data_IF_167374863198
#
_entry.id   IF_167374863198
#
_cell.length_a   1.000
_cell.length_b   1.000
_cell.length_c   1.000
_cell.angle_alpha   90.00
_cell.angle_beta   90.00
_cell.angle_gamma   90.00
#
_symmetry.space_group_name_H-M   'P 1'
#
loop_
_entity.id
_entity.type
_entity.pdbx_description
1 polymer ?
#
# COMPACT_ATOMS: atom_id res chain seq x y z
N UNK A 1 -29.17 -85.64 27.70
CA UNK A 1 -29.39 -84.38 27.82
C UNK A 1 -27.85 -83.78 27.29
N UNK A 2 -26.42 -84.29 27.13
CA UNK A 2 -25.64 -83.52 27.11
C UNK A 2 -25.12 -83.17 25.70
N UNK A 3 -25.38 -84.16 24.98
CA UNK A 3 -25.42 -83.66 23.39
C UNK A 3 -26.14 -82.79 22.92
N UNK A 4 -26.89 -82.17 22.88
CA UNK A 4 -27.71 -81.43 22.58
C UNK A 4 -27.25 -79.91 22.55
N UNK A 5 -25.97 -79.78 23.92
CA UNK A 5 -26.14 -78.28 24.50
C UNK A 5 -24.28 -77.89 23.56
N UNK A 6 -23.85 -79.26 23.34
CA UNK A 6 -22.74 -79.37 22.32
C UNK A 6 -22.69 -78.49 20.61
N UNK A 7 -23.99 -79.37 20.18
CA UNK A 7 -24.22 -79.25 18.78
C UNK A 7 -25.06 -77.77 18.59
N UNK A 8 -25.25 -77.08 19.43
CA UNK A 8 -25.94 -75.48 19.74
C UNK A 8 -25.30 -74.79 19.98
N UNK A 9 -24.01 -75.15 20.88
CA UNK A 9 -22.81 -74.14 20.76
C UNK A 9 -21.93 -74.24 19.53
N UNK A 10 -21.63 -75.36 18.87
CA UNK A 10 -21.12 -75.36 17.53
C UNK A 10 -21.78 -74.62 16.52
N UNK A 11 -23.39 -74.70 16.39
CA UNK A 11 -23.80 -73.95 15.61
C UNK A 11 -23.43 -72.27 15.95
N UNK A 12 -23.82 -72.12 17.04
CA UNK A 12 -23.56 -70.20 17.72
C UNK A 12 -22.34 -69.91 17.41
N UNK A 13 -21.26 -70.69 16.97
CA UNK A 13 -19.55 -70.14 16.89
C UNK A 13 -19.48 -70.04 15.14
N UNK A 14 -20.39 -70.81 14.55
CA UNK A 14 -20.22 -71.21 12.87
C UNK A 14 -20.54 -69.65 12.85
N UNK A 15 -21.48 -69.17 13.35
CA UNK A 15 -22.38 -68.04 12.52
C UNK A 15 -21.63 -66.43 12.74
N UNK A 16 -20.60 -66.25 13.67
CA UNK A 16 -20.07 -65.21 14.20
C UNK A 16 -18.62 -65.31 13.09
N UNK A 17 -18.17 -65.90 11.87
CA UNK A 17 -17.17 -66.06 11.14
C UNK A 17 -17.08 -64.92 9.82
N UNK A 18 -18.80 -64.77 9.66
CA UNK A 18 -18.81 -63.72 8.39
C UNK A 18 -19.09 -62.35 8.41
N UNK A 19 -18.45 -61.56 9.81
CA UNK A 19 -18.39 -60.15 10.01
C UNK A 19 -17.10 -59.95 9.05
N UNK A 20 -16.55 -59.80 7.55
CA UNK A 20 -16.16 -59.48 6.36
C UNK A 20 -15.62 -57.83 6.59
N UNK A 21 -15.33 -57.45 7.10
CA UNK A 21 -14.82 -55.82 7.38
C UNK A 21 -14.62 -55.66 5.61
N UNK A 22 -15.70 -55.27 4.82
CA UNK A 22 -15.37 -54.06 3.63
C UNK A 22 -14.17 -53.54 4.38
N UNK A 23 -13.00 -53.17 4.03
CA UNK A 23 -11.86 -51.93 4.12
C UNK A 23 -12.60 -51.09 3.16
N UNK A 24 -13.34 -50.05 3.29
CA UNK A 24 -13.85 -48.72 3.10
C UNK A 24 -12.68 -48.25 1.78
N UNK A 25 -12.42 -49.40 0.32
CA UNK A 25 -11.56 -47.82 0.09
C UNK A 25 -11.55 -46.45 0.36
N UNK A 26 -10.94 -45.59 0.66
CA UNK A 26 -11.08 -44.18 0.34
C UNK A 26 -10.32 -43.88 -0.30
N UNK A 27 -11.50 -43.40 -1.34
CA UNK A 27 -11.27 -42.56 -2.34
C UNK A 27 -10.66 -41.50 -2.01
N UNK A 28 -9.21 -41.14 -3.00
CA UNK A 28 -8.48 -39.87 -2.89
C UNK A 28 -9.66 -38.97 -3.01
N UNK A 29 -10.15 -38.34 -1.90
CA UNK A 29 -11.00 -37.02 -1.57
C UNK A 29 -9.76 -35.52 -2.56
N UNK A 30 -9.86 -35.94 -3.72
CA UNK A 30 -9.50 -34.27 -3.99
C UNK A 30 -9.91 -32.94 -3.46
N UNK A 31 -9.33 -33.10 -2.31
CA UNK A 31 -9.70 -30.97 -1.91
C UNK A 31 -10.39 -30.55 -2.61
N UNK A 32 -10.47 -30.70 -3.56
CA UNK A 32 -11.01 -29.31 -4.65
C UNK A 32 -11.37 -28.40 -3.63
N UNK A 33 -9.98 -27.26 -2.93
CA UNK A 33 -10.12 -25.66 -2.28
C UNK A 33 -11.05 -24.98 -3.69
N UNK A 34 -12.45 -24.75 -3.00
CA UNK A 34 -13.17 -23.84 -3.89
C UNK A 34 -12.27 -22.58 -3.39
N UNK A 35 -11.62 -22.21 -4.68
CA UNK A 35 -11.45 -20.68 -4.19
C UNK A 35 -12.54 -19.84 -4.03
N UNK A 36 -12.17 -19.41 -2.62
CA UNK A 36 -13.03 -18.77 -1.61
C UNK A 36 -12.86 -17.23 -2.92
N UNK A 37 -14.30 -17.32 -3.51
CA UNK A 37 -14.92 -15.87 -4.42
C UNK A 37 -14.84 -14.67 -3.66
N UNK A 38 -13.48 -14.48 -3.26
CA UNK A 38 -13.45 -12.69 -2.71
C UNK A 38 -14.41 -12.08 -3.30
N UNK A 39 -15.57 -12.03 -2.51
CA UNK A 39 -16.58 -10.96 -2.46
C UNK A 39 -15.52 -9.39 -3.12
N UNK A 40 -16.50 -8.70 -3.97
CA UNK A 40 -16.06 -7.65 -4.33
C UNK A 40 -16.24 -6.45 -3.23
N UNK A 41 -14.59 -6.09 -2.95
CA UNK A 41 -14.65 -5.06 -2.03
C UNK A 41 -14.90 -3.62 -2.54
N UNK A 42 -15.59 -2.92 -2.21
CA UNK A 42 -15.90 -1.47 -2.57
C UNK A 42 -14.59 -0.40 -2.64
N UNK A 43 -14.74 0.05 -3.49
CA UNK A 43 -13.30 1.43 -3.43
C UNK A 43 -13.55 1.63 -1.54
N UNK A 44 -12.20 1.59 -1.36
CA UNK A 44 -11.40 2.10 -0.22
C UNK A 44 -10.61 3.16 -0.01
N UNK A 45 -10.91 4.18 0.66
CA UNK A 45 -9.55 5.19 0.90
C UNK A 45 -8.60 5.13 1.48
N UNK A 46 -7.38 5.85 1.01
CA UNK A 46 -5.71 5.41 1.68
C UNK A 46 -6.37 6.34 3.53
N UNK A 47 -7.34 7.23 3.43
CA UNK A 47 -7.46 7.87 4.93
C UNK A 47 -7.24 9.13 5.02
N UNK A 48 -7.61 9.70 5.53
CA UNK A 48 -7.65 11.61 5.79
C UNK A 48 -6.59 11.85 6.88
N UNK A 49 -6.02 12.81 6.11
CA UNK A 49 -4.48 13.32 6.97
C UNK A 49 -4.21 14.64 7.28
N UNK A 50 -4.19 15.53 8.36
CA UNK A 50 -3.61 16.56 8.37
C UNK A 50 -2.85 17.13 9.11
N UNK A 51 -1.61 17.40 8.35
CA UNK A 51 -0.34 17.76 8.91
C UNK A 51 -0.60 19.54 9.12
N UNK A 52 -0.12 20.57 10.31
CA UNK A 52 0.74 21.52 10.24
C UNK A 52 2.02 21.57 10.56
N UNK A 53 2.81 23.01 10.38
CA UNK A 53 4.42 23.09 10.80
C UNK A 53 4.42 24.04 10.85
N UNK A 54 4.89 24.53 12.02
CA UNK A 54 5.35 26.16 12.17
C UNK A 54 6.78 26.40 12.32
N UNK A 55 7.25 27.65 11.44
CA UNK A 55 8.63 27.35 11.12
C UNK A 55 9.07 29.08 10.83
N UNK A 56 9.98 29.67 10.20
CA UNK A 56 10.48 30.80 10.27
C UNK A 56 11.08 30.86 8.90
N UNK A 57 10.69 31.95 8.38
CA UNK A 57 11.44 31.99 6.80
C UNK A 57 11.27 33.61 6.58
N UNK A 58 12.28 34.30 5.75
CA UNK A 58 12.78 35.69 5.58
C UNK A 58 12.58 36.16 6.78
N UNK A 59 12.45 35.95 7.53
CA UNK A 59 12.78 36.89 9.53
C UNK A 59 10.93 36.91 9.91
N UNK A 60 10.54 35.94 9.32
CA UNK A 60 8.73 36.42 9.45
C UNK A 60 8.34 34.46 10.10
N UNK A 61 7.61 34.49 10.87
CA UNK A 61 6.61 33.42 11.22
C UNK A 61 5.82 33.09 10.07
N UNK A 62 5.76 31.63 10.15
CA UNK A 62 4.85 30.98 8.64
C UNK A 62 3.90 29.62 9.81
N UNK A 63 2.75 29.35 9.01
CA UNK A 63 2.65 28.01 9.05
C UNK A 63 2.57 27.06 7.64
N UNK A 64 2.77 26.37 7.59
CA UNK A 64 2.32 25.19 6.62
C UNK A 64 1.08 23.99 7.13
N UNK A 65 0.05 24.53 6.67
CA UNK A 65 -0.71 23.24 6.89
C UNK A 65 -1.54 22.42 5.42
N UNK A 66 -0.87 21.22 5.38
CA UNK A 66 -0.99 19.99 5.09
C UNK A 66 -1.86 19.43 5.11
N UNK A 67 -3.17 19.16 4.05
CA UNK A 67 -4.26 18.27 4.21
C UNK A 67 -4.87 17.46 3.41
N UNK A 68 -4.52 15.80 3.34
CA UNK A 68 -4.58 14.78 2.43
C UNK A 68 -6.24 14.47 2.59
N UNK A 69 -6.99 14.62 1.52
CA UNK A 69 -8.47 14.01 1.54
C UNK A 69 -8.52 13.60 -0.20
N UNK A 70 -9.52 11.72 0.31
CA UNK A 70 -9.84 11.01 -0.71
C UNK A 70 -10.58 11.92 -1.93
N UNK A 71 -10.26 11.71 -3.04
CA UNK A 71 -11.20 12.37 -3.89
C UNK A 71 -11.87 11.66 -4.63
N UNK A 72 -13.20 11.20 -4.75
CA UNK A 72 -14.15 10.69 -5.56
C UNK A 72 -14.17 11.07 -6.88
N UNK A 73 -13.95 12.11 -7.47
CA UNK A 73 -14.15 12.64 -9.03
C UNK A 73 -12.73 12.07 -9.54
N UNK A 74 -11.61 12.18 -9.14
CA UNK A 74 -10.67 11.45 -9.98
C UNK A 74 -10.37 9.60 -10.07
N UNK A 75 -9.34 9.84 -11.00
CA UNK A 75 -9.62 7.84 -11.31
C UNK A 75 -9.34 7.29 -10.33
N UNK A 76 -10.07 6.03 -10.38
CA UNK A 76 -9.69 5.24 -9.10
C UNK A 76 -8.75 4.63 -9.58
N UNK A 77 -7.59 4.15 -8.40
CA UNK A 77 -6.33 3.17 -8.72
C UNK A 77 -6.45 1.82 -8.44
N UNK A 78 -5.57 1.37 -8.44
CA UNK A 78 -6.35 -0.21 -8.63
C UNK A 78 -4.71 -0.59 -8.66
N UNK A 79 -4.67 -1.43 -6.87
CA UNK A 79 -3.29 -2.64 -6.45
C UNK A 79 -3.13 -3.90 -7.01
N UNK A 80 -2.06 -4.35 -6.88
CA UNK A 80 -1.80 -5.38 -7.18
C UNK A 80 -2.65 -7.17 -7.32
N UNK A 81 -3.43 -6.67 -5.78
CA UNK A 81 -4.43 -7.86 -5.73
C UNK A 81 -6.02 -7.43 -6.85
N UNK A 82 -6.06 -6.42 -7.16
CA UNK A 82 -7.29 -6.04 -7.85
C UNK A 82 -8.21 -5.12 -6.77
N UNK A 83 -7.76 -4.59 -5.88
CA UNK A 83 -8.32 -3.74 -5.01
C UNK A 83 -8.59 -2.29 -5.40
N UNK A 84 -9.40 -1.76 -5.16
CA UNK A 84 -9.88 -0.24 -5.48
C UNK A 84 -9.57 0.82 -4.58
N UNK A 85 -9.06 1.71 -4.73
CA UNK A 85 -9.29 2.75 -4.07
C UNK A 85 -9.41 4.19 -4.63
N UNK A 86 -10.15 4.88 -4.39
CA UNK A 86 -10.15 6.61 -4.33
C UNK A 86 -8.38 7.11 -4.43
N UNK A 87 -7.93 8.15 -5.44
CA UNK A 87 -6.95 8.73 -5.30
C UNK A 87 -7.13 10.20 -4.66
N UNK A 88 -6.25 10.29 -4.50
CA UNK A 88 -6.04 11.84 -2.81
C UNK A 88 -6.44 13.22 -3.83
N UNK A 89 -6.53 14.10 -3.01
CA UNK A 89 -6.01 15.55 -3.41
C UNK A 89 -5.46 15.80 -1.94
N UNK A 90 -4.20 16.75 -2.13
CA UNK A 90 -3.84 17.44 -0.84
C UNK A 90 -3.68 19.10 -1.10
N UNK A 91 -4.18 19.38 -0.31
CA UNK A 91 -4.35 21.17 0.14
C UNK A 91 -3.20 21.71 0.90
N UNK A 92 -2.21 22.34 0.34
CA UNK A 92 -1.37 23.02 1.02
C UNK A 92 -1.74 24.19 1.33
N UNK A 93 -2.05 24.77 2.06
CA UNK A 93 -1.78 26.34 2.58
C UNK A 93 -0.65 26.78 3.82
N UNK A 94 0.37 27.87 3.07
CA UNK A 94 1.32 28.64 3.81
C UNK A 94 0.43 29.59 4.21
N UNK A 95 0.49 30.29 5.69
CA UNK A 95 -0.12 30.81 6.44
C UNK A 95 0.82 31.77 6.90
N UNK A 96 1.05 33.46 6.87
CA UNK A 96 1.84 34.15 7.53
C UNK A 96 1.01 34.19 8.99
N UNK A 97 2.19 35.07 9.80
CA UNK A 97 1.42 35.18 11.73
C UNK A 97 0.52 35.77 11.92
N UNK A 98 -0.03 36.54 10.40
CA UNK A 98 -1.70 37.23 10.51
C UNK A 98 -2.78 35.94 10.50
N UNK A 99 -2.32 34.96 9.46
CA UNK A 99 -3.28 34.44 9.17
C UNK A 99 -3.43 34.44 8.14
N UNK A 100 -3.31 35.56 7.24
CA UNK A 100 -3.48 35.67 5.69
C UNK A 100 -2.58 34.49 4.89
N UNK A 101 -3.24 34.09 3.45
CA UNK A 101 -2.59 33.07 3.04
C UNK A 101 -1.61 33.46 2.33
N UNK A 102 -0.10 33.00 2.41
CA UNK A 102 1.17 32.86 1.45
C UNK A 102 0.96 32.88 0.20
N UNK A 103 0.49 31.23 0.38
CA UNK A 103 0.75 30.63 -0.52
C UNK A 103 -0.83 29.48 -0.99
N UNK A 104 -1.48 29.10 -1.58
CA UNK A 104 -2.46 28.07 -1.68
C UNK A 104 -2.84 27.00 -2.89
N UNK A 105 -2.62 25.81 -2.59
CA UNK A 105 -2.44 24.98 -3.63
C UNK A 105 -3.12 23.69 -3.32
N UNK A 106 -3.65 22.75 -4.64
CA UNK A 106 -4.35 21.64 -4.28
C UNK A 106 -3.56 20.86 -5.13
N UNK A 107 -2.92 20.31 -4.85
CA UNK A 107 -2.73 18.90 -5.66
C UNK A 107 -2.97 17.74 -5.66
N UNK A 108 -3.41 16.98 -7.14
CA UNK A 108 -3.19 15.85 -7.29
C UNK A 108 -2.15 15.00 -7.95
N UNK A 109 -2.29 13.66 -8.61
CA UNK A 109 -1.75 12.99 -8.94
C UNK A 109 -1.28 13.61 -10.15
N UNK A 110 -2.37 14.29 -11.05
CA UNK A 110 -1.94 14.82 -12.28
C UNK A 110 -0.58 15.77 -12.00
N UNK A 111 -0.36 16.51 -11.27
CA UNK A 111 0.19 17.47 -11.11
C UNK A 111 2.07 16.82 -11.63
N UNK A 112 2.37 15.69 -11.12
CA UNK A 112 3.43 14.68 -10.85
C UNK A 112 3.76 13.93 -12.20
N UNK A 113 2.36 13.84 -12.96
CA UNK A 113 2.51 12.90 -14.29
C UNK A 113 3.67 12.19 -15.08
N UNK A 114 3.42 13.44 -15.63
CA UNK A 114 5.02 13.58 -16.40
C UNK A 114 5.72 12.69 -16.19
N UNK A 115 5.87 12.41 -14.93
CA UNK A 115 7.23 11.76 -14.22
C UNK A 115 7.30 10.45 -13.62
N UNK A 116 5.86 10.13 -14.11
CA UNK A 116 5.54 8.85 -13.69
C UNK A 116 5.65 7.80 -14.58
N UNK A 117 6.13 6.87 -14.50
CA UNK A 117 5.78 5.30 -15.45
C UNK A 117 4.15 5.08 -15.78
N UNK A 118 3.83 4.42 -16.73
CA UNK A 118 2.69 3.78 -16.93
C UNK A 118 1.93 3.27 -16.09
N UNK A 119 2.60 2.45 -14.85
CA UNK A 119 2.25 1.54 -13.89
C UNK A 119 1.94 2.36 -12.94
N UNK A 120 2.45 3.29 -11.96
CA UNK A 120 2.31 4.39 -11.29
C UNK A 120 1.31 5.65 -11.95
N UNK A 121 1.17 5.78 -12.98
CA UNK A 121 0.26 6.24 -13.27
C UNK A 121 -1.61 5.62 -13.67
N UNK A 122 -1.61 4.73 -13.61
CA UNK A 122 -2.34 3.86 -13.62
C UNK A 122 -3.04 3.44 -11.96
N UNK A 123 -2.10 2.70 -11.14
CA UNK A 123 -2.04 2.07 -9.81
C UNK A 123 -1.66 2.53 -8.73
N UNK A 124 -0.97 4.28 -8.99
CA UNK A 124 -0.65 4.56 -7.80
C UNK A 124 -1.49 5.81 -7.66
N UNK A 125 -1.61 6.20 -6.32
CA UNK A 125 -2.34 7.45 -5.53
C UNK A 125 -1.38 8.15 -5.36
N UNK A 126 -1.61 9.81 -5.23
CA UNK A 126 -0.99 10.89 -4.45
C UNK A 126 -1.01 10.29 -3.07
N UNK A 127 0.18 9.99 -2.28
CA UNK A 127 0.37 9.13 -0.77
C UNK A 127 0.39 10.16 0.21
N UNK A 128 1.13 11.33 0.09
CA UNK A 128 1.62 12.02 0.87
C UNK A 128 2.60 13.27 0.31
N UNK A 129 2.32 14.24 1.14
CA UNK A 129 2.99 15.49 1.19
C UNK A 129 3.27 16.24 2.78
N UNK A 130 4.86 16.02 3.02
CA UNK A 130 5.44 16.86 4.17
C UNK A 130 6.27 18.09 3.98
N UNK A 131 6.03 18.83 4.30
CA UNK A 131 6.81 19.77 5.01
C UNK A 131 8.30 19.32 5.07
N UNK A 132 9.29 19.77 4.66
CA UNK A 132 10.58 19.75 4.76
C UNK A 132 11.66 20.58 5.63
N UNK A 133 11.60 21.58 4.19
CA UNK A 133 12.31 23.07 5.05
C UNK A 133 12.10 24.41 4.55
N UNK A 134 12.70 25.72 4.88
CA UNK A 134 12.64 27.05 4.73
C UNK A 134 13.63 27.09 4.85
N UNK A 135 14.36 27.21 3.09
CA UNK A 135 15.80 28.31 3.02
C UNK A 135 16.15 29.16 1.99
N UNK A 136 16.73 29.84 2.40
CA UNK A 136 17.15 30.95 1.26
C UNK A 136 15.93 31.46 1.17
N UNK A 137 15.50 31.28 -0.47
CA UNK A 137 14.40 32.06 -1.34
C UNK A 137 13.29 31.39 -1.23
N UNK A 138 13.63 29.90 -1.02
CA UNK A 138 12.41 28.92 -1.46
C UNK A 138 12.18 28.15 0.45
N UNK A 139 10.17 27.63 0.27
CA UNK A 139 9.96 26.21 0.88
C UNK A 139 10.11 25.44 0.16
N UNK A 140 10.44 23.75 0.63
CA UNK A 140 10.63 22.39 0.31
C UNK A 140 9.46 21.46 0.75
N UNK A 141 9.12 20.63 0.38
CA UNK A 141 7.99 19.99 0.62
C UNK A 141 8.36 18.62 -0.40
N UNK A 142 8.17 17.30 0.19
CA UNK A 142 8.47 16.09 -0.27
C UNK A 142 6.80 15.70 -0.37
N UNK A 143 6.85 15.09 -1.86
CA UNK A 143 5.40 14.08 -2.58
C UNK A 143 5.66 12.65 -2.60
N UNK A 144 5.19 12.00 -2.06
CA UNK A 144 5.18 10.53 -2.51
C UNK A 144 3.98 10.23 -3.81
N UNK A 145 4.12 10.13 -4.18
CA UNK A 145 3.11 8.91 -5.81
C UNK A 145 3.65 7.30 -5.39
N UNK A 146 2.52 6.39 -5.06
CA UNK A 146 2.57 5.01 -5.48
C UNK A 146 1.65 4.63 -4.64
N UNK A 147 1.82 3.05 -4.58
CA UNK A 147 0.65 1.86 -4.07
C UNK A 147 0.10 1.92 -3.07
N UNK A 148 -1.43 2.05 -3.47
CA UNK A 148 -1.98 1.97 -2.05
C UNK A 148 -2.30 1.62 -0.88
N UNK A 149 -1.62 0.21 -0.97
CA UNK A 149 -1.74 -0.89 0.02
C UNK A 149 -0.54 -0.28 1.04
N UNK A 150 0.40 0.34 1.07
CA UNK A 150 1.70 0.42 1.69
C UNK A 150 2.44 -0.52 2.09
N UNK A 151 2.32 -1.88 1.37
CA UNK A 151 3.19 -2.81 1.42
C UNK A 151 4.58 -3.02 1.27
N UNK A 152 5.04 -1.46 0.44
CA UNK A 152 6.01 -1.83 0.20
C UNK A 152 6.24 -0.39 0.18
N UNK A 153 7.72 0.33 0.38
CA UNK A 153 8.16 1.60 0.55
C UNK A 153 8.87 1.78 -0.50
N UNK A 154 9.20 0.79 -1.61
CA UNK A 154 10.27 0.73 -2.86
C UNK A 154 9.03 1.15 -4.21
N UNK A 155 7.77 1.15 -3.48
CA UNK A 155 6.33 1.29 -4.97
C UNK A 155 6.42 2.78 -4.50
N UNK A 156 7.31 3.30 -4.26
CA UNK A 156 6.89 5.10 -4.26
C UNK A 156 7.98 6.04 -4.87
N UNK A 157 6.95 7.18 -5.74
CA UNK A 157 8.49 8.10 -6.39
C UNK A 157 8.04 9.20 -5.92
N UNK A 158 9.31 9.63 -5.31
CA UNK A 158 9.43 10.57 -4.37
C UNK A 158 9.14 11.80 -5.36
N UNK A 159 9.04 13.02 -5.00
CA UNK A 159 9.13 14.66 -5.68
C UNK A 159 9.08 15.40 -4.52
N UNK A 160 10.81 16.41 -5.22
CA UNK A 160 11.08 17.68 -4.68
C UNK A 160 9.65 18.90 -5.24
N UNK A 161 9.19 19.63 -4.16
CA UNK A 161 8.27 20.67 -4.45
C UNK A 161 8.19 21.73 -3.55
N UNK A 162 9.26 23.10 -4.49
CA UNK A 162 9.28 24.18 -4.04
C UNK A 162 8.40 25.36 -4.38
N UNK A 163 8.34 26.03 -3.42
CA UNK A 163 7.44 27.27 -3.29
C UNK A 163 8.66 28.79 -3.28
N UNK A 164 8.52 29.40 -3.85
CA UNK A 164 9.79 30.59 -3.54
C UNK A 164 8.96 31.78 -3.21
N UNK A 165 9.70 32.16 -2.29
CA UNK A 165 9.26 33.70 -2.34
C UNK A 165 8.31 34.48 -2.91
N UNK A 166 8.41 34.14 -4.12
CA UNK A 166 7.29 35.20 -5.33
C UNK A 166 6.11 34.47 -5.01
N UNK A 167 6.10 33.26 -4.51
CA UNK A 167 4.80 32.22 -4.93
C UNK A 167 4.97 30.73 -6.04
N UNK A 168 5.63 31.15 -6.67
CA UNK A 168 6.01 30.34 -7.43
C UNK A 168 6.26 28.87 -7.24
N UNK A 169 5.88 27.92 -7.71
CA UNK A 169 5.59 26.41 -7.86
C UNK A 169 6.57 25.98 -8.72
N UNK A 170 7.59 25.23 -8.32
CA UNK A 170 7.91 23.86 -8.85
C UNK A 170 7.81 22.27 -8.28
N UNK A 171 8.16 21.35 -8.99
CA UNK A 171 7.97 20.11 -9.49
C UNK A 171 9.33 19.44 -9.81
N UNK A 172 10.06 18.61 -9.26
CA UNK A 172 10.63 17.73 -9.75
C UNK A 172 10.87 16.44 -9.07
N UNK A 173 11.34 15.36 -10.01
CA UNK A 173 11.42 14.09 -9.69
C UNK A 173 12.50 14.12 -8.21
N UNK A 174 12.94 13.35 -7.68
CA UNK A 174 13.97 13.02 -6.95
C UNK A 174 14.85 11.80 -7.65
N UNK A 175 15.56 12.25 -7.93
CA UNK A 175 16.68 11.17 -8.79
C UNK A 175 16.96 9.86 -7.25
N UNK A 176 16.57 8.60 -7.03
CA UNK A 176 17.11 7.46 -6.77
C UNK A 176 18.75 7.48 -6.58
N UNK A 177 19.57 8.10 -5.81
CA UNK A 177 21.23 7.42 -5.63
C UNK A 177 21.01 6.02 -5.83
N UNK A 178 21.48 4.90 -6.97
CA UNK A 178 21.58 3.14 -6.83
C UNK A 178 22.59 3.23 -5.91
N UNK A 179 22.81 3.00 -5.06
CA UNK A 179 23.80 2.80 -4.06
C UNK A 179 24.34 1.73 -3.75
N UNK A 180 24.48 0.96 -5.43
CA UNK A 180 25.25 -0.55 -5.98
C UNK A 180 26.36 0.20 -5.65
N UNK A 181 27.46 0.81 -4.62
CA UNK A 181 29.20 0.93 -4.87
C UNK A 181 29.53 -0.26 -4.76
N UNK A 182 30.03 -1.05 -5.47
CA UNK A 182 30.53 -2.16 -6.07
C UNK A 182 31.85 -1.59 -5.65
N UNK A 183 32.16 -2.13 -4.22
CA UNK A 183 33.78 -2.13 -3.94
C UNK A 183 34.73 -2.85 -4.73
N UNK A 184 35.43 -1.89 -4.95
CA UNK A 184 36.55 -2.36 -5.76
C UNK A 184 37.54 -3.08 -4.91
N UNK A 185 37.30 -4.09 -4.21
CA UNK A 185 38.74 -5.05 -3.62
C UNK A 185 39.85 -4.69 -4.89
N UNK A 186 40.24 -4.03 -3.94
CA UNK A 186 41.99 -3.54 -4.58
C UNK A 186 42.52 -5.30 -4.54
N UNK A 187 42.87 -5.44 -5.51
CA UNK A 187 44.02 -6.52 -5.94
C UNK A 187 45.27 -5.99 -4.84
N UNK A 188 45.70 -5.97 -3.98
CA UNK A 188 47.10 -6.12 -3.96
C UNK A 188 48.07 -7.37 -3.70
N UNK A 189 48.69 -7.47 -5.12
CA UNK A 189 49.76 -8.40 -5.13
C UNK A 189 51.18 -8.02 -4.72
N UNK A 190 52.14 -8.92 -4.50
CA UNK A 190 53.30 -8.91 -3.86
C UNK A 190 54.01 -7.96 -4.61
#
# INVERSE_FOLDING_TARGET
MRKNKITLFLILCAGLALVSCKKKQEDPTIIIHKAEVKKPHGTEKVGDQSRNYDFQWLGAKYKAVVVRKADTSLPVATDDEGKKYYDNQIEVKILRADGSIFFSHVFTKGDFEESLDERTKRNGVLYSMIFVKAEGDDLEMKASVGSPDQMSSDDYVTFTVKVSRMGALSVSKDQQLDTNDEGTEGDMGD
#
